data_IF_936827606124
#
_entry.id   IF_936827606124
#
_cell.length_a   1.000
_cell.length_b   1.000
_cell.length_c   1.000
_cell.angle_alpha   90.00
_cell.angle_beta   90.00
_cell.angle_gamma   90.00
#
_symmetry.space_group_name_H-M   'P 1'
#
loop_
_entity.id
_entity.type
_entity.pdbx_description
1 polymer ?
#
# COMPACT_ATOMS: atom_id res chain seq x y z
N UNK A 1 -6.47 -12.52 -21.89
CA UNK A 1 -5.63 -12.22 -21.20
C UNK A 1 -5.65 -11.15 -20.15
N UNK A 2 -5.08 -11.26 -18.63
CA UNK A 2 -5.37 -10.28 -17.42
C UNK A 2 -4.01 -9.50 -18.11
N UNK A 3 -4.03 -8.04 -18.05
CA UNK A 3 -3.09 -7.43 -18.69
C UNK A 3 -2.34 -6.77 -17.35
N UNK A 4 -3.23 -6.49 -16.41
CA UNK A 4 -2.80 -5.58 -14.69
C UNK A 4 -4.03 -5.75 -13.95
N UNK A 5 -3.30 -5.81 -13.00
CA UNK A 5 -4.44 -5.43 -11.61
C UNK A 5 -3.47 -5.78 -10.08
N UNK A 6 -4.91 -5.79 -9.53
CA UNK A 6 -4.06 -6.74 -8.32
C UNK A 6 -4.92 -8.38 -7.71
N UNK A 7 -4.54 -8.96 -6.64
CA UNK A 7 -4.87 -9.90 -6.24
C UNK A 7 -4.40 -9.57 -4.68
N UNK A 8 -5.15 -10.50 -3.96
CA UNK A 8 -4.62 -10.67 -2.36
C UNK A 8 -4.10 -11.79 -2.31
N UNK A 9 -2.81 -11.70 -1.35
CA UNK A 9 -2.28 -12.44 -1.15
C UNK A 9 -2.63 -13.95 -0.17
N UNK A 10 -2.16 -15.13 -0.38
CA UNK A 10 -2.32 -15.62 -0.25
C UNK A 10 -2.86 -16.35 1.07
N UNK A 11 -1.83 -15.51 1.92
CA UNK A 11 -2.23 -15.18 4.26
C UNK A 11 -3.49 -14.57 4.32
N UNK A 12 -3.78 -13.79 3.32
CA UNK A 12 -5.12 -12.82 3.40
C UNK A 12 -5.98 -13.29 3.14
N UNK A 13 -6.35 -14.67 2.53
CA UNK A 13 -7.30 -14.82 1.79
C UNK A 13 -8.45 -15.62 2.25
N UNK A 14 -9.56 -15.19 2.11
CA UNK A 14 -10.73 -15.43 2.63
C UNK A 14 -11.17 -13.89 4.18
N UNK A 15 -10.18 -13.45 3.96
CA UNK A 15 -10.32 -11.87 4.70
C UNK A 15 -11.58 -11.28 3.97
N UNK A 16 -12.68 -10.71 4.61
CA UNK A 16 -13.65 -9.81 3.95
C UNK A 16 -13.11 -8.36 4.26
N UNK A 17 -12.05 -8.20 5.27
CA UNK A 17 -11.55 -6.78 5.63
C UNK A 17 -10.61 -6.24 4.74
N UNK A 18 -9.59 -7.43 3.95
CA UNK A 18 -8.80 -7.20 2.83
C UNK A 18 -9.71 -6.76 1.37
N UNK A 19 -9.92 -5.30 0.83
CA UNK A 19 -10.14 -5.08 -0.32
C UNK A 19 -9.26 -4.71 -1.55
N UNK A 20 -9.81 -5.02 -2.42
CA UNK A 20 -8.51 -4.69 -3.49
C UNK A 20 -8.75 -3.18 -3.86
N UNK A 21 -7.76 -2.63 -4.42
CA UNK A 21 -7.73 -1.11 -4.57
C UNK A 21 -8.68 -0.72 -5.57
N UNK A 22 -9.23 0.01 -5.22
CA UNK A 22 -10.33 1.12 -6.05
C UNK A 22 -9.92 2.65 -6.21
N UNK A 23 -10.27 2.88 -7.67
CA UNK A 23 -10.16 4.16 -8.06
C UNK A 23 -11.78 5.01 -7.07
N UNK A 24 -10.88 6.36 -6.36
CA UNK A 24 -12.19 7.00 -5.96
C UNK A 24 -13.29 7.62 -7.04
N UNK A 25 -12.62 7.94 -7.85
CA UNK A 25 -13.66 8.39 -9.06
C UNK A 25 -13.26 7.93 -10.02
N UNK A 26 -14.63 8.00 -11.20
CA UNK A 26 -14.38 7.27 -12.62
C UNK A 26 -12.72 7.79 -13.53
N UNK A 27 -12.34 9.19 -12.93
CA UNK A 27 -11.04 9.61 -13.63
C UNK A 27 -10.47 10.11 -12.45
N UNK A 28 -9.98 9.12 -11.70
CA UNK A 28 -8.94 8.60 -10.48
C UNK A 28 -7.54 8.01 -11.38
N UNK A 29 -6.63 8.68 -11.68
CA UNK A 29 -5.14 7.81 -11.96
C UNK A 29 -4.98 6.86 -10.92
N UNK A 30 -4.92 6.96 -10.02
CA UNK A 30 -4.87 6.11 -8.80
C UNK A 30 -5.58 5.13 -7.73
N UNK A 31 -5.01 4.29 -7.89
CA UNK A 31 -5.94 3.25 -7.08
C UNK A 31 -6.05 3.54 -5.56
N UNK A 32 -6.94 3.57 -4.55
CA UNK A 32 -6.61 3.26 -3.07
C UNK A 32 -5.93 2.30 -2.49
N UNK A 33 -5.16 2.16 -1.99
CA UNK A 33 -4.33 1.13 -0.80
C UNK A 33 -4.60 1.24 0.28
N UNK A 34 -5.13 0.00 1.18
CA UNK A 34 -5.82 0.26 2.27
C UNK A 34 -4.66 -0.79 3.45
N UNK A 35 -4.84 -0.09 4.26
CA UNK A 35 -3.98 -1.16 5.41
C UNK A 35 -4.45 -3.07 6.16
N UNK A 36 -3.49 -3.89 5.76
CA UNK A 36 -4.08 -4.97 6.00
C UNK A 36 -4.06 -5.36 7.82
N UNK A 37 -3.69 -4.07 9.10
CA UNK A 37 -3.72 -4.42 9.75
C UNK A 37 -3.48 -2.98 10.84
N UNK A 38 -4.47 -2.88 11.80
CA UNK A 38 -4.24 -1.64 12.81
C UNK A 38 -2.87 -1.90 13.53
N UNK A 39 -2.62 -0.57 13.71
CA UNK A 39 -1.12 -0.14 14.04
C UNK A 39 -0.78 1.32 14.58
N UNK A 40 -0.26 1.21 15.50
CA UNK A 40 0.47 2.12 15.73
C UNK A 40 2.67 3.19 15.26
N UNK A 41 2.16 4.38 14.67
CA UNK A 41 3.29 4.61 14.76
C UNK A 41 3.49 6.25 15.49
N UNK A 42 4.74 5.44 16.17
CA UNK A 42 5.34 6.64 17.36
C UNK A 42 5.79 7.71 16.64
N UNK A 43 6.06 9.11 17.02
CA UNK A 43 6.68 9.86 17.07
C UNK A 43 7.67 9.62 16.31
N UNK A 44 8.68 10.46 15.08
CA UNK A 44 9.40 9.88 13.88
C UNK A 44 10.16 8.62 14.14
N UNK A 45 8.91 8.06 14.24
CA UNK A 45 8.86 6.26 13.52
C UNK A 45 9.18 6.54 12.09
N UNK A 46 9.96 5.46 11.32
CA UNK A 46 9.44 4.51 10.37
C UNK A 46 8.42 3.21 10.26
N UNK A 47 7.64 2.66 9.83
CA UNK A 47 6.78 1.65 10.02
C UNK A 47 6.34 1.20 8.77
N UNK A 48 6.24 0.02 8.64
CA UNK A 48 6.40 -0.76 7.60
C UNK A 48 4.98 -1.47 7.23
N UNK A 49 3.58 -0.71 6.44
CA UNK A 49 2.99 -1.09 6.66
C UNK A 49 2.36 -2.30 5.68
N UNK A 50 1.51 -3.67 5.92
CA UNK A 50 1.20 -4.06 5.22
C UNK A 50 -0.15 -4.06 4.42
N UNK A 51 0.16 -4.23 3.46
CA UNK A 51 -1.06 -3.98 2.33
C UNK A 51 -2.37 -5.47 1.97
N UNK A 52 -1.56 -6.80 2.04
CA UNK A 52 -2.72 -7.51 2.12
C UNK A 52 -2.73 -8.15 0.40
N UNK A 53 -2.20 -7.05 -0.63
CA UNK A 53 -2.11 -7.58 -1.81
C UNK A 53 -1.15 -7.27 -2.24
N UNK A 54 -1.11 -8.11 -3.99
CA UNK A 54 0.00 -7.60 -4.36
C UNK A 54 -0.05 -7.72 -6.02
N UNK A 55 0.48 -6.97 -6.53
CA UNK A 55 -0.03 -6.30 -8.13
C UNK A 55 0.70 -6.94 -9.24
N UNK A 56 -0.41 -7.87 -10.34
CA UNK A 56 0.35 -8.12 -11.85
C UNK A 56 0.50 -7.29 -12.50
N UNK A 57 1.34 -7.04 -13.82
CA UNK A 57 1.10 -6.18 -14.93
C UNK A 57 1.81 -6.71 -15.97
N UNK A 58 2.32 -5.42 -17.49
CA UNK A 58 2.76 -6.56 -18.00
C UNK A 58 4.53 -5.72 -17.81
N UNK A 59 5.29 -6.69 -18.38
CA UNK A 59 6.70 -6.84 -18.09
C UNK A 59 7.32 -4.99 -18.39
N UNK A 60 6.67 -4.45 -19.21
CA UNK A 60 7.35 -3.09 -19.86
C UNK A 60 6.58 -2.22 -18.69
N UNK A 61 5.94 -2.51 -18.01
CA UNK A 61 5.30 -1.55 -16.49
C UNK A 61 5.63 -1.25 -15.37
N UNK A 62 5.20 -0.37 -14.66
CA UNK A 62 5.28 0.08 -13.19
C UNK A 62 4.48 0.00 -12.41
N UNK A 63 4.23 -0.38 -11.54
CA UNK A 63 3.23 0.25 -10.11
C UNK A 63 4.06 1.64 -9.34
N UNK A 64 3.90 2.55 -8.98
CA UNK A 64 4.19 3.64 -8.32
C UNK A 64 3.20 3.58 -7.42
N UNK A 65 3.58 3.71 -6.11
CA UNK A 65 2.97 4.51 -4.88
C UNK A 65 3.62 5.30 -4.52
N UNK A 66 1.75 6.58 -4.46
CA UNK A 66 1.97 8.20 -3.88
C UNK A 66 1.55 8.16 -2.76
N UNK A 67 1.92 9.09 -2.04
CA UNK A 67 0.85 9.36 -0.71
C UNK A 67 -0.38 10.36 -1.36
N UNK A 68 -1.39 9.63 -0.15
CA UNK A 68 -2.53 10.86 -0.60
C UNK A 68 -2.40 11.55 -0.40
N UNK A 69 -3.00 12.89 -0.75
CA UNK A 69 -2.70 14.26 -0.35
C UNK A 69 -2.92 15.20 1.03
N UNK A 70 -4.27 14.14 1.58
CA UNK A 70 -4.41 14.13 3.08
C UNK A 70 -3.20 13.53 3.88
N UNK A 71 -2.23 12.75 3.50
CA UNK A 71 -1.59 12.25 4.79
C UNK A 71 -0.58 13.15 5.30
N UNK A 72 0.17 13.98 4.74
CA UNK A 72 0.96 14.62 5.20
C UNK A 72 0.37 15.94 5.89
N UNK A 73 -0.46 16.39 5.60
CA UNK A 73 -1.32 17.60 6.12
C UNK A 73 -2.35 17.08 7.21
N UNK A 74 -3.48 16.18 6.95
CA UNK A 74 -4.31 15.83 7.99
C UNK A 74 -3.75 14.44 8.94
N UNK A 75 -2.75 14.02 8.80
CA UNK A 75 -1.86 12.87 9.47
C UNK A 75 -0.55 13.23 10.09
N UNK A 76 0.07 14.26 9.68
CA UNK A 76 0.96 14.73 9.79
C UNK A 76 2.01 13.19 9.64
N UNK A 77 2.45 12.70 8.12
CA UNK A 77 2.84 11.40 7.83
C UNK A 77 3.26 11.40 6.58
N UNK A 78 4.07 10.66 6.03
CA UNK A 78 4.74 10.48 4.34
C UNK A 78 5.25 9.69 4.50
N UNK A 79 5.32 8.83 3.08
CA UNK A 79 5.66 8.11 2.14
C UNK A 79 7.40 8.01 2.60
N UNK A 80 7.92 7.35 3.37
CA UNK A 80 9.54 7.25 3.62
C UNK A 80 10.12 7.20 2.59
N UNK A 81 10.19 6.37 1.69
CA UNK A 81 10.85 6.55 0.34
C UNK A 81 10.26 7.38 -0.91
N UNK A 82 9.26 8.22 -0.54
CA UNK A 82 8.82 9.18 -1.34
C UNK A 82 7.80 8.92 -2.57
N UNK A 83 8.27 7.81 -3.22
CA UNK A 83 7.70 6.82 -4.47
C UNK A 83 8.14 5.60 -4.18
N UNK A 84 7.19 4.70 -3.70
CA UNK A 84 7.13 3.70 -3.92
C UNK A 84 7.16 2.85 -5.74
N UNK A 85 8.51 2.03 -5.33
CA UNK A 85 8.37 1.41 -6.93
C UNK A 85 7.96 -0.23 -7.10
N UNK A 86 7.33 -0.45 -7.59
CA UNK A 86 6.55 -2.06 -7.80
C UNK A 86 7.31 -2.34 -9.19
N UNK A 87 8.03 -3.13 -9.58
CA UNK A 87 8.21 -3.66 -10.61
C UNK A 87 7.43 -5.04 -10.67
N UNK A 88 7.47 -5.53 -12.19
CA UNK A 88 6.26 -6.02 -12.43
C UNK A 88 6.85 -7.62 -12.00
N UNK A 89 8.30 -7.98 -12.29
CA UNK A 89 8.52 -9.28 -11.11
C UNK A 89 8.68 -9.33 -10.24
N UNK A 90 8.14 -8.64 -9.21
CA UNK A 90 8.36 -8.59 -8.00
C UNK A 90 6.67 -9.16 -7.60
N UNK A 91 5.94 -9.35 -8.79
CA UNK A 91 4.75 -10.32 -8.10
C UNK A 91 5.02 -12.05 -7.75
N UNK A 92 4.65 -12.42 -6.99
CA UNK A 92 4.77 -13.97 -7.23
C UNK A 92 6.56 -14.31 -6.58
N UNK A 93 6.96 -13.56 -5.96
CA UNK A 93 8.38 -13.39 -5.95
C UNK A 93 7.88 -14.72 -4.63
N UNK A 94 9.27 -15.30 -4.29
CA UNK A 94 9.51 -16.54 -3.52
C UNK A 94 9.75 -15.94 -2.04
N UNK A 95 9.77 -14.48 -2.12
CA UNK A 95 10.04 -14.21 -0.49
C UNK A 95 9.10 -13.99 0.25
N UNK A 96 8.07 -13.16 -0.42
CA UNK A 96 7.04 -12.64 0.37
C UNK A 96 5.69 -12.77 -0.69
N UNK A 97 5.91 -13.61 -1.51
CA UNK A 97 4.33 -13.42 -2.72
C UNK A 97 4.06 -12.05 -3.54
N UNK A 98 4.96 -10.97 -3.37
CA UNK A 98 4.99 -10.38 -3.77
C UNK A 98 4.00 -8.76 -3.36
N UNK A 99 4.31 -9.31 -2.17
CA UNK A 99 2.89 -8.53 -0.80
C UNK A 99 3.55 -6.71 -0.75
N UNK A 100 3.26 -6.16 -1.38
CA UNK A 100 3.26 -4.44 -1.25
C UNK A 100 3.14 -4.17 0.15
N UNK A 101 3.81 -3.22 0.70
CA UNK A 101 3.92 -3.20 1.68
C UNK A 101 4.73 -1.33 1.69
N UNK A 102 4.27 -0.43 2.98
CA UNK A 102 4.01 0.60 2.70
C UNK A 102 4.89 1.41 3.79
N UNK A 103 6.18 1.74 3.56
CA UNK A 103 6.91 2.86 4.77
C UNK A 103 6.41 3.69 5.29
N UNK A 104 5.79 4.22 6.14
CA UNK A 104 4.67 5.41 6.92
C UNK A 104 6.22 5.88 7.73
N UNK A 105 6.57 7.31 7.49
CA UNK A 105 6.95 8.13 8.50
C UNK A 105 6.05 9.16 9.42
N UNK A 106 6.11 9.09 10.43
CA UNK A 106 5.59 9.98 11.43
C UNK A 106 6.31 10.95 12.23
N UNK A 107 5.89 12.16 11.28
CA UNK A 107 6.34 13.17 11.56
C UNK A 107 5.87 14.45 12.70
N UNK A 108 4.99 13.96 12.82
CA UNK A 108 4.58 14.18 14.49
C UNK A 108 5.10 14.27 15.09
N UNK A 109 4.66 14.90 16.50
CA UNK A 109 5.13 14.99 18.07
C UNK A 109 4.64 13.59 18.96
N UNK A 110 3.05 13.53 18.52
CA UNK A 110 1.88 12.74 18.60
C UNK A 110 1.61 11.19 17.50
N UNK A 111 1.57 10.29 18.14
CA UNK A 111 1.38 8.57 18.34
C UNK A 111 0.51 8.82 17.11
N UNK A 112 0.71 8.16 15.73
CA UNK A 112 -0.44 8.12 14.43
C UNK A 112 -1.27 6.67 14.07
N UNK A 113 -2.01 6.86 15.06
CA UNK A 113 -2.97 5.07 14.45
C UNK A 113 -3.75 5.08 13.52
N UNK A 114 -3.22 3.98 12.90
CA UNK A 114 -3.42 3.26 11.20
C UNK A 114 -4.32 2.69 11.37
N UNK A 115 -5.99 1.90 11.28
CA UNK A 115 -6.72 1.03 10.98
C UNK A 115 -6.78 -0.11 10.02
N UNK A 116 -7.32 -1.06 10.11
CA UNK A 116 -7.21 -2.00 9.04
C UNK A 116 -8.49 -1.45 8.30
N UNK A 117 -8.22 -1.77 7.11
CA UNK A 117 -9.50 -1.43 6.47
C UNK A 117 -9.60 -2.22 5.05
#
# INVERSE_FOLDING_TARGET
MRQRGFETLSQYKGDEQITLPNRATKESAGYDIRSAVSCEIEPNEIKLIPTGIKAYMLHDEVLKIYPRSSLAIKRKAMLANNVGIIDADYYNNNQNEGHIMIPLYNFSNNKLTIKKR
#
